data_IF_657505881883
#
_entry.id   IF_657505881883
#
_cell.length_a   1.000
_cell.length_b   1.000
_cell.length_c   1.000
_cell.angle_alpha   90.00
_cell.angle_beta   90.00
_cell.angle_gamma   90.00
#
_symmetry.space_group_name_H-M   'P 1'
#
loop_
_entity.id
_entity.type
_entity.pdbx_description
1 polymer ?
#
# COMPACT_ATOMS: atom_id res chain seq x y z
N UNK A 1 13.76 25.93 -30.20
CA UNK A 1 13.90 25.18 -28.78
C UNK A 1 12.40 24.30 -28.40
N UNK A 2 11.95 25.56 -28.19
CA UNK A 2 10.09 25.16 -27.34
C UNK A 2 9.36 24.71 -28.53
N UNK A 3 9.51 24.24 -29.50
CA UNK A 3 8.82 23.87 -30.51
C UNK A 3 8.94 21.69 -29.82
N UNK A 4 10.25 21.95 -29.72
CA UNK A 4 10.34 20.19 -29.37
C UNK A 4 9.91 19.70 -28.33
N UNK A 5 9.34 20.40 -27.23
CA UNK A 5 8.55 19.84 -26.23
C UNK A 5 7.57 19.39 -26.42
N UNK A 6 6.70 19.65 -27.20
CA UNK A 6 5.12 19.59 -27.50
C UNK A 6 5.54 18.11 -28.69
N UNK A 7 6.58 18.04 -28.98
CA UNK A 7 6.79 16.95 -30.06
C UNK A 7 7.45 15.82 -29.48
N UNK A 8 7.87 15.91 -28.50
CA UNK A 8 8.49 14.98 -27.65
C UNK A 8 7.39 14.36 -26.98
N UNK A 9 6.87 15.19 -26.40
CA UNK A 9 5.36 14.70 -25.48
C UNK A 9 4.47 13.68 -25.79
N UNK A 10 4.04 14.49 -27.94
CA UNK A 10 3.39 13.44 -28.08
C UNK A 10 3.84 12.52 -28.78
N UNK A 11 4.82 12.58 -29.30
CA UNK A 11 5.79 10.58 -29.36
C UNK A 11 6.05 10.15 -28.22
N UNK A 12 6.87 10.47 -27.05
CA UNK A 12 6.70 9.87 -26.21
C UNK A 12 5.83 9.57 -24.37
N UNK A 13 5.06 10.48 -25.07
CA UNK A 13 3.91 10.82 -23.77
C UNK A 13 4.23 11.83 -23.05
N UNK A 14 3.43 12.41 -22.21
CA UNK A 14 3.69 13.44 -21.14
C UNK A 14 3.95 12.45 -19.82
N UNK A 15 4.60 13.80 -18.38
CA UNK A 15 5.78 13.67 -18.99
C UNK A 15 7.16 13.95 -19.68
N UNK A 16 7.83 14.40 -20.55
CA UNK A 16 9.54 14.59 -20.99
C UNK A 16 10.06 14.49 -20.29
N UNK A 17 10.74 13.26 -20.41
CA UNK A 17 11.36 13.09 -19.30
C UNK A 17 13.18 13.03 -20.27
N UNK A 18 14.01 13.78 -19.47
CA UNK A 18 15.40 13.98 -19.98
C UNK A 18 16.23 13.83 -18.58
N UNK A 19 17.32 12.54 -18.74
CA UNK A 19 17.93 12.73 -17.37
C UNK A 19 17.15 12.61 -16.36
N UNK A 20 17.48 13.28 -15.77
CA UNK A 20 16.60 13.65 -13.64
C UNK A 20 15.36 14.88 -14.37
N UNK A 21 15.96 15.11 -15.17
CA UNK A 21 14.65 16.39 -15.64
C UNK A 21 13.29 16.10 -16.03
N UNK A 22 12.26 16.06 -15.47
CA UNK A 22 10.99 16.06 -15.90
C UNK A 22 10.38 17.24 -16.33
N UNK A 23 9.54 17.20 -17.16
CA UNK A 23 8.99 18.38 -17.61
C UNK A 23 7.32 18.08 -18.03
N UNK A 24 6.62 18.46 -17.64
CA UNK A 24 4.92 18.76 -17.73
C UNK A 24 4.13 19.32 -18.85
N UNK A 25 4.26 19.24 -20.11
CA UNK A 25 3.57 20.21 -21.36
C UNK A 25 1.91 19.61 -21.79
N UNK A 26 1.98 21.12 -21.45
CA UNK A 26 -0.23 21.40 -22.16
C UNK A 26 0.12 22.56 -22.88
N UNK A 27 -0.51 22.38 -23.65
CA UNK A 27 -1.25 23.15 -25.23
C UNK A 27 -2.82 23.53 -25.24
N UNK A 28 -2.71 24.88 -24.68
CA UNK A 28 -3.96 25.77 -24.80
C UNK A 28 -3.99 26.94 -24.59
N UNK A 29 -4.87 27.87 -24.57
CA UNK A 29 -4.82 29.05 -24.25
C UNK A 29 -4.24 29.33 -22.79
N UNK A 30 -5.50 28.50 -21.74
CA UNK A 30 -5.31 28.61 -20.52
C UNK A 30 -4.02 27.34 -20.07
N UNK A 31 -3.40 27.43 -18.80
CA UNK A 31 -2.83 25.97 -18.55
C UNK A 31 -3.80 25.91 -17.45
N UNK A 32 -3.94 24.57 -16.86
CA UNK A 32 -4.51 24.02 -15.46
C UNK A 32 -2.92 24.29 -14.82
N UNK A 33 -3.29 23.88 -13.40
CA UNK A 33 -2.48 23.42 -12.33
C UNK A 33 -1.88 22.06 -12.52
N UNK A 34 -0.64 21.38 -12.17
CA UNK A 34 0.12 20.28 -11.40
C UNK A 34 -0.31 20.32 -10.41
N UNK A 35 -0.99 18.33 -10.04
CA UNK A 35 -0.86 17.99 -9.14
C UNK A 35 -0.68 16.52 -9.32
N UNK A 36 0.19 15.98 -7.74
CA UNK A 36 1.14 15.21 -7.59
C UNK A 36 0.89 14.88 -6.56
N UNK A 37 1.85 13.29 -6.25
CA UNK A 37 2.42 12.88 -5.15
C UNK A 37 3.28 13.95 -4.35
N UNK A 38 4.14 14.66 -4.67
CA UNK A 38 5.40 15.40 -4.23
C UNK A 38 4.40 16.97 -3.40
N UNK A 39 3.38 17.23 -3.84
CA UNK A 39 3.02 18.41 -3.94
C UNK A 39 1.53 18.39 -2.86
N UNK A 40 1.12 17.18 -2.34
CA UNK A 40 0.03 17.18 -1.33
C UNK A 40 -1.36 17.73 -2.34
N UNK A 41 -1.31 17.03 -3.34
CA UNK A 41 -2.46 16.97 -4.20
C UNK A 41 -3.21 18.46 -4.87
N UNK A 42 -4.49 18.07 -4.31
CA UNK A 42 -4.72 19.64 -4.56
C UNK A 42 -5.12 20.71 -3.63
N UNK A 43 -4.13 20.25 -2.39
CA UNK A 43 -3.80 21.79 -1.10
C UNK A 43 -2.80 22.15 -1.78
N UNK A 44 -1.78 21.68 -2.41
CA UNK A 44 -0.95 22.88 -2.80
C UNK A 44 -0.38 22.75 -4.70
N UNK A 45 -1.52 22.67 -5.17
CA UNK A 45 -1.84 22.67 -6.95
C UNK A 45 -0.15 23.33 -7.47
N UNK A 46 0.14 23.09 -7.92
CA UNK A 46 1.51 24.14 -9.22
C UNK A 46 1.62 24.54 -10.38
N UNK A 47 1.51 25.86 -10.62
CA UNK A 47 1.51 27.19 -11.33
C UNK A 47 2.26 26.46 -12.69
N UNK A 48 1.80 26.09 -13.85
CA UNK A 48 2.51 25.89 -15.18
C UNK A 48 3.15 27.57 -16.04
N UNK A 49 4.18 27.48 -16.23
CA UNK A 49 5.34 28.52 -17.22
C UNK A 49 4.51 28.56 -18.18
N UNK A 50 3.94 29.76 -19.06
CA UNK A 50 4.13 30.06 -20.33
C UNK A 50 5.40 29.91 -20.96
N UNK A 51 5.51 28.62 -22.03
CA UNK A 51 6.89 29.37 -22.28
C UNK A 51 6.91 29.51 -24.35
N UNK A 52 5.66 29.18 -25.09
CA UNK A 52 5.29 29.74 -26.40
C UNK A 52 3.71 30.30 -26.30
N UNK A 53 3.31 31.22 -27.42
CA UNK A 53 1.91 30.71 -27.78
C UNK A 53 1.34 29.38 -27.54
N UNK A 54 0.32 29.37 -26.67
CA UNK A 54 -0.32 28.38 -25.85
C UNK A 54 0.22 27.35 -25.48
N UNK A 55 1.56 27.26 -25.25
CA UNK A 55 2.30 26.03 -25.01
C UNK A 55 2.81 26.46 -22.99
N UNK A 56 2.46 25.47 -22.26
CA UNK A 56 3.03 25.40 -20.71
C UNK A 56 3.42 24.56 -20.27
N UNK A 57 4.26 24.78 -19.23
CA UNK A 57 5.38 23.71 -19.01
C UNK A 57 5.32 23.79 -17.53
N UNK A 58 5.66 22.81 -16.72
CA UNK A 58 6.04 22.47 -15.30
C UNK A 58 7.12 22.02 -14.88
N UNK A 59 8.52 21.74 -14.86
CA UNK A 59 9.42 21.49 -14.95
C UNK A 59 9.89 21.03 -13.65
N UNK A 60 10.38 20.11 -13.00
CA UNK A 60 11.17 19.58 -11.77
C UNK A 60 12.41 18.29 -12.31
N UNK A 61 13.08 18.02 -10.98
CA UNK A 61 13.94 17.34 -10.88
C UNK A 61 13.10 16.18 -10.18
N UNK A 62 13.70 14.92 -10.65
CA UNK A 62 12.86 13.53 -9.89
C UNK A 62 14.35 12.96 -9.48
N UNK A 63 14.43 11.62 -8.48
CA UNK A 63 15.26 10.36 -8.70
C UNK A 63 15.06 9.52 -9.39
N UNK A 64 16.10 9.16 -10.18
CA UNK A 64 16.29 8.08 -11.21
C UNK A 64 15.23 6.68 -11.02
N UNK A 65 15.09 6.47 -9.48
CA UNK A 65 14.13 5.40 -9.13
C UNK A 65 13.18 5.76 -9.01
N UNK A 66 12.39 6.88 -8.94
CA UNK A 66 11.08 7.34 -9.03
C UNK A 66 9.83 6.75 -9.56
N UNK A 67 8.85 6.14 -8.70
CA UNK A 67 7.25 6.82 -9.31
C UNK A 67 6.47 7.52 -8.97
N UNK A 68 5.65 8.21 -9.59
CA UNK A 68 5.02 9.36 -9.74
C UNK A 68 3.62 9.18 -10.29
N UNK A 69 2.42 9.39 -9.81
CA UNK A 69 1.10 9.49 -9.80
C UNK A 69 0.66 11.36 -10.00
N UNK A 70 -0.17 11.89 -10.85
CA UNK A 70 -0.11 13.45 -11.36
C UNK A 70 -1.24 13.23 -11.72
N UNK A 71 -1.77 14.37 -11.66
CA UNK A 71 -3.22 14.84 -12.36
C UNK A 71 -3.04 15.73 -12.67
N UNK A 72 -3.84 17.04 -13.85
CA UNK A 72 -4.27 18.63 -14.13
C UNK A 72 -5.11 18.61 -13.23
N UNK A 73 -5.44 20.31 -12.57
CA UNK A 73 -6.08 20.28 -11.53
C UNK A 73 -6.61 22.28 -12.03
N UNK A 74 -7.88 21.92 -12.43
CA UNK A 74 -8.62 23.73 -12.42
C UNK A 74 -8.61 24.17 -11.31
N UNK A 75 -8.07 25.39 -10.72
CA UNK A 75 -8.49 25.44 -9.74
C UNK A 75 -9.92 26.76 -9.81
N UNK A 76 -10.22 26.96 -10.60
CA UNK A 76 -11.44 27.77 -10.54
C UNK A 76 -12.62 27.11 -10.66
N UNK A 77 -12.67 25.74 -11.26
CA UNK A 77 -13.65 24.87 -10.85
C UNK A 77 -13.22 23.83 -9.90
N UNK A 78 -12.28 23.78 -9.18
CA UNK A 78 -11.79 22.66 -8.13
C UNK A 78 -12.22 21.32 -8.83
N UNK A 79 -11.82 21.21 -10.03
CA UNK A 79 -12.14 19.82 -10.94
C UNK A 79 -10.62 19.55 -12.11
N UNK A 80 -10.41 18.18 -11.56
CA UNK A 80 -9.13 17.29 -12.19
C UNK A 80 -9.24 17.27 -13.79
N UNK A 81 -8.32 17.67 -14.24
CA UNK A 81 -8.46 17.30 -15.90
C UNK A 81 -7.47 16.20 -16.01
N UNK A 82 -8.04 15.58 -16.94
CA UNK A 82 -7.01 14.73 -17.83
C UNK A 82 -6.01 15.22 -18.80
N UNK A 83 -5.03 14.51 -18.42
CA UNK A 83 -3.53 14.94 -19.53
C UNK A 83 -3.94 14.21 -20.99
N UNK A 84 -4.47 15.13 -21.80
CA UNK A 84 -4.14 14.44 -23.35
C UNK A 84 -3.19 13.87 -24.07
N UNK A 85 -1.97 14.03 -23.41
CA UNK A 85 -0.64 13.47 -23.33
C UNK A 85 0.21 12.16 -23.30
N UNK A 86 -0.69 11.75 -21.54
CA UNK A 86 -0.60 10.25 -21.17
C UNK A 86 -1.73 9.43 -21.28
N UNK A 87 -1.26 8.03 -21.69
CA UNK A 87 -2.49 7.25 -21.42
C UNK A 87 -2.53 6.16 -20.43
N UNK A 88 -1.13 6.79 -19.82
CA UNK A 88 -1.08 5.71 -18.61
C UNK A 88 -2.11 6.16 -17.33
N UNK A 89 -2.85 5.42 -16.70
CA UNK A 89 -4.05 6.41 -15.94
C UNK A 89 -3.73 4.53 -14.92
N UNK A 90 -4.18 5.31 -14.01
CA UNK A 90 -4.51 4.41 -12.37
C UNK A 90 -5.68 4.78 -11.46
N UNK A 91 -6.10 3.81 -11.26
CA UNK A 91 -7.01 4.47 -10.26
C UNK A 91 -6.52 4.34 -8.69
N UNK A 92 -7.02 5.55 -8.05
CA UNK A 92 -6.17 6.45 -6.91
C UNK A 92 -6.88 5.54 -5.84
N UNK A 93 -7.98 4.78 -5.81
CA UNK A 93 -8.40 3.93 -4.07
C UNK A 93 -9.68 4.36 -4.04
N UNK A 94 -10.36 5.69 -4.49
CA UNK A 94 -10.99 6.76 -3.90
C UNK A 94 -12.38 7.03 -5.04
N UNK A 95 -11.57 7.56 -6.02
CA UNK A 95 -12.98 8.63 -6.77
C UNK A 95 -12.40 8.58 -8.29
N UNK A 96 -10.49 8.91 -7.97
CA UNK A 96 -10.50 9.69 -9.83
C UNK A 96 -9.35 8.96 -10.23
N UNK A 97 -9.08 8.79 -11.12
CA UNK A 97 -8.02 8.39 -11.82
C UNK A 97 -6.94 9.40 -12.29
N UNK A 98 -5.79 8.84 -11.80
CA UNK A 98 -4.72 9.55 -11.99
C UNK A 98 -3.92 9.20 -13.09
N UNK A 99 -3.05 9.60 -13.62
CA UNK A 99 -2.09 9.82 -14.48
C UNK A 99 -0.31 9.60 -14.24
N UNK A 100 0.24 8.46 -14.39
CA UNK A 100 1.67 7.82 -13.57
C UNK A 100 2.59 7.51 -14.37
N UNK A 101 3.97 7.85 -14.30
CA UNK A 101 5.05 7.47 -15.18
C UNK A 101 6.43 6.69 -14.13
N UNK A 102 6.69 6.01 -14.80
CA UNK A 102 8.24 5.55 -13.89
C UNK A 102 9.56 6.51 -14.54
N UNK A 103 10.60 6.66 -13.61
CA UNK A 103 11.99 7.39 -14.05
C UNK A 103 12.61 6.37 -14.42
N UNK A 104 14.23 6.16 -14.80
CA UNK A 104 14.99 5.29 -15.65
C UNK A 104 15.15 4.42 -15.17
N UNK A 105 15.07 4.71 -13.57
CA UNK A 105 15.72 3.07 -13.07
C UNK A 105 14.47 2.61 -11.99
N UNK A 106 13.67 2.79 -12.26
CA UNK A 106 11.90 2.22 -11.51
C UNK A 106 11.63 1.65 -12.54
N UNK A 107 10.64 0.39 -11.95
CA UNK A 107 10.33 -0.35 -12.58
C UNK A 107 8.97 -1.27 -12.08
N UNK A 108 7.82 -1.67 -12.77
CA UNK A 108 6.81 -2.30 -11.90
C UNK A 108 7.52 -3.20 -11.59
N UNK A 109 7.18 -4.17 -10.64
CA UNK A 109 7.48 -5.47 -9.65
C UNK A 109 7.08 -6.35 -10.74
N UNK A 110 8.08 -7.05 -11.50
CA UNK A 110 7.47 -8.60 -12.43
C UNK A 110 6.83 -9.18 -11.93
N UNK A 111 6.66 -9.31 -10.40
CA UNK A 111 5.95 -9.94 -9.32
C UNK A 111 4.45 -10.36 -9.11
N UNK A 112 3.99 -8.88 -9.86
CA UNK A 112 2.57 -8.81 -10.01
C UNK A 112 1.88 -9.34 -11.12
N UNK A 113 2.72 -9.98 -12.36
CA UNK A 113 2.34 -10.22 -13.36
C UNK A 113 2.47 -11.97 -13.18
N UNK A 114 0.79 -12.44 -13.99
CA UNK A 114 0.21 -13.98 -13.79
C UNK A 114 1.55 -14.69 -14.88
N UNK A 115 1.99 -15.62 -14.36
CA UNK A 115 3.08 -16.30 -15.87
C UNK A 115 2.00 -17.20 -15.76
N UNK A 116 1.82 -17.88 -17.31
CA UNK A 116 1.34 -18.90 -17.35
C UNK A 116 2.01 -20.55 -17.37
N UNK A 117 1.41 -21.43 -17.11
CA UNK A 117 1.79 -22.81 -16.83
C UNK A 117 2.24 -22.64 -15.29
N UNK A 118 2.76 -21.85 -14.47
CA UNK A 118 2.76 -22.29 -12.94
C UNK A 118 1.53 -22.55 -12.41
N UNK A 119 1.47 -22.84 -11.14
CA UNK A 119 0.60 -23.13 -10.29
C UNK A 119 0.30 -22.08 -9.11
N UNK A 120 -1.15 -21.86 -9.69
CA UNK A 120 -1.93 -20.75 -8.72
C UNK A 120 -2.33 -21.05 -7.36
N UNK A 121 -2.54 -20.82 -6.44
CA UNK A 121 -3.56 -20.25 -5.58
C UNK A 121 -4.89 -20.09 -5.74
N UNK A 122 -5.89 -21.02 -4.99
CA UNK A 122 -7.38 -20.51 -5.24
C UNK A 122 -7.71 -19.28 -4.56
N UNK A 123 -8.63 -18.66 -4.66
CA UNK A 123 -8.98 -17.44 -4.20
C UNK A 123 -10.43 -17.26 -4.33
N UNK A 124 -11.54 -17.57 -2.91
CA UNK A 124 -12.98 -17.48 -2.59
C UNK A 124 -13.19 -16.35 -2.10
N UNK A 125 -14.28 -16.15 -2.34
CA UNK A 125 -14.92 -14.97 -1.76
C UNK A 125 -15.70 -15.32 -0.74
N UNK A 126 -16.26 -14.88 0.39
CA UNK A 126 -17.14 -15.14 1.12
C UNK A 126 -17.96 -13.65 2.28
N UNK A 127 -18.39 -13.85 3.00
CA UNK A 127 -19.24 -12.74 3.67
C UNK A 127 -19.56 -13.33 5.11
N UNK A 128 -18.52 -12.76 6.19
CA UNK A 128 -18.77 -13.22 7.35
C UNK A 128 -19.68 -12.11 8.31
N UNK A 129 -19.99 -12.78 9.19
CA UNK A 129 -20.51 -11.83 10.48
C UNK A 129 -19.84 -11.07 11.66
N UNK A 130 -20.10 -10.02 11.21
CA UNK A 130 -18.97 -9.11 12.37
C UNK A 130 -19.33 -9.05 13.92
N UNK A 131 -19.08 -9.84 14.42
CA UNK A 131 -19.63 -10.14 16.26
C UNK A 131 -19.26 -8.94 16.72
N UNK A 132 -18.79 -8.01 17.06
CA UNK A 132 -19.23 -6.80 17.56
C UNK A 132 -19.41 -5.04 16.98
N UNK A 133 -18.89 -5.18 15.33
CA UNK A 133 -19.46 -4.07 14.63
C UNK A 133 -20.77 -4.62 13.82
N UNK A 134 -21.78 -3.58 14.29
CA UNK A 134 -22.99 -3.67 13.89
C UNK A 134 -23.40 -2.92 12.85
N UNK A 135 -22.65 -2.26 12.35
CA UNK A 135 -22.93 -1.20 10.88
C UNK A 135 -22.41 -2.36 9.48
N UNK A 136 -23.18 -2.65 9.07
CA UNK A 136 -23.88 -3.94 8.56
C UNK A 136 -23.81 -5.43 8.90
N UNK A 137 -23.05 -5.60 9.81
CA UNK A 137 -23.32 -7.08 10.59
C UNK A 137 -22.34 -7.56 10.10
N UNK A 138 -22.20 -7.58 8.46
CA UNK A 138 -21.11 -8.54 7.97
C UNK A 138 -20.01 -7.99 6.98
N UNK A 139 -18.64 -8.76 6.75
CA UNK A 139 -17.72 -8.38 6.38
C UNK A 139 -17.29 -9.09 4.92
N UNK A 140 -17.09 -8.67 3.72
CA UNK A 140 -16.71 -9.46 2.88
C UNK A 140 -15.20 -9.67 3.00
N UNK A 141 -15.34 -10.82 2.72
CA UNK A 141 -13.42 -11.50 3.08
C UNK A 141 -13.28 -12.55 1.81
N UNK A 142 -12.12 -12.39 1.37
CA UNK A 142 -11.72 -13.49 0.64
C UNK A 142 -10.64 -14.08 1.09
N UNK A 143 -10.79 -15.23 0.97
CA UNK A 143 -9.82 -16.22 1.04
C UNK A 143 -8.66 -17.40 -0.20
N UNK A 144 -7.38 -16.85 0.47
CA UNK A 144 -6.38 -17.63 -0.62
C UNK A 144 -5.83 -18.55 0.13
N UNK A 145 -5.97 -19.81 -1.02
CA UNK A 145 -5.15 -20.94 -0.47
C UNK A 145 -3.93 -21.22 -1.21
N UNK A 146 -2.61 -21.16 -1.00
CA UNK A 146 -1.18 -21.34 -1.63
C UNK A 146 -1.78 -22.75 -2.35
N UNK A 147 -1.42 -23.70 -3.49
CA UNK A 147 -0.98 -24.54 -4.28
C UNK A 147 -0.39 -25.89 -3.36
N UNK A 148 -0.65 -25.82 -2.23
CA UNK A 148 0.09 -26.62 -1.48
C UNK A 148 -0.81 -27.58 -0.48
N UNK A 149 -0.28 -28.54 -0.15
CA UNK A 149 -1.43 -29.72 0.68
C UNK A 149 -1.39 -29.59 2.25
N UNK A 150 0.21 -29.17 2.55
CA UNK A 150 -0.03 -29.20 3.84
C UNK A 150 -0.25 -27.74 4.93
N UNK A 151 0.00 -27.71 6.38
CA UNK A 151 -0.49 -26.68 6.51
C UNK A 151 -0.07 -25.39 6.64
N UNK A 152 -0.62 -24.22 6.43
CA UNK A 152 0.67 -22.89 6.44
C UNK A 152 0.16 -21.50 6.57
N UNK A 153 1.03 -20.99 7.00
CA UNK A 153 1.03 -19.80 8.09
C UNK A 153 -0.64 -18.83 7.14
N UNK A 154 -0.86 -17.86 8.11
CA UNK A 154 -2.16 -17.01 7.42
C UNK A 154 -1.31 -15.87 7.40
N UNK A 155 -1.49 -15.05 6.31
CA UNK A 155 -1.91 -13.35 6.65
C UNK A 155 -2.69 -13.08 6.33
N UNK A 156 -3.51 -11.90 7.43
CA UNK A 156 -4.63 -11.49 7.58
C UNK A 156 -4.05 -9.87 6.68
N UNK A 157 -4.97 -9.79 6.15
CA UNK A 157 -4.80 -7.95 4.84
C UNK A 157 -5.91 -7.46 4.95
N UNK A 158 -5.75 -6.17 5.85
CA UNK A 158 -6.87 -4.90 5.60
C UNK A 158 -6.69 -4.44 4.24
N UNK A 159 -8.16 -4.22 4.46
CA UNK A 159 -8.28 -3.30 3.00
C UNK A 159 -8.21 -4.20 2.11
N UNK A 160 -8.67 -5.61 2.11
CA UNK A 160 -8.54 -6.77 1.62
C UNK A 160 -8.44 -6.83 -0.04
N UNK A 161 -9.92 -6.13 -0.55
CA UNK A 161 -10.37 -6.31 -2.17
C UNK A 161 -9.17 -5.21 -2.67
N UNK A 162 -9.04 -4.29 -2.25
CA UNK A 162 -7.52 -3.03 -2.79
C UNK A 162 -6.27 -3.80 -2.45
N UNK A 163 -5.74 -4.84 -1.80
CA UNK A 163 -4.66 -5.86 -2.02
C UNK A 163 -4.52 -6.51 -2.94
N UNK A 164 -6.67 -7.26 -3.01
CA UNK A 164 -6.39 -8.32 -4.16
C UNK A 164 -6.23 -7.61 -5.48
N UNK A 165 -7.10 -6.15 -5.86
CA UNK A 165 -6.94 -6.69 -6.95
C UNK A 165 -6.21 -4.76 -7.34
N UNK A 166 -5.73 -4.16 -6.43
CA UNK A 166 -4.75 -2.76 -7.24
C UNK A 166 -3.03 -3.70 -6.74
N UNK A 167 -2.88 -4.63 -5.86
CA UNK A 167 -1.54 -4.54 -5.34
C UNK A 167 -1.27 -5.86 -6.00
N UNK A 168 -2.38 -6.75 -6.26
CA UNK A 168 -2.40 -8.29 -7.08
C UNK A 168 -1.84 -9.32 -6.32
N UNK A 169 -1.74 -9.18 -4.87
CA UNK A 169 -1.11 -9.83 -3.71
C UNK A 169 -1.06 -11.04 -3.94
N UNK A 170 -2.08 -11.79 -4.10
CA UNK A 170 -2.14 -13.25 -4.19
C UNK A 170 -1.45 -13.75 -5.60
N UNK A 171 -0.92 -12.87 -6.82
CA UNK A 171 -0.45 -13.10 -7.59
C UNK A 171 1.13 -13.25 -7.51
N UNK A 172 1.56 -11.71 -6.53
CA UNK A 172 2.79 -12.13 -5.76
C UNK A 172 3.33 -12.79 -5.24
N UNK A 173 2.43 -13.48 -4.14
CA UNK A 173 2.44 -14.11 -3.14
C UNK A 173 2.72 -15.90 -3.95
N UNK A 174 2.02 -15.90 -4.92
CA UNK A 174 2.39 -17.66 -6.02
C UNK A 174 3.86 -17.32 -6.66
N UNK A 175 3.87 -16.23 -7.24
CA UNK A 175 4.72 -16.06 -8.05
C UNK A 175 6.61 -15.92 -7.50
N UNK A 176 6.38 -15.59 -5.44
CA UNK A 176 7.60 -15.79 -4.58
C UNK A 176 7.39 -17.08 -4.25
N UNK A 177 6.36 -17.98 -3.63
CA UNK A 177 6.06 -19.01 -3.38
C UNK A 177 6.89 -20.02 -4.77
N UNK A 178 6.07 -19.90 -5.62
CA UNK A 178 7.15 -20.74 -7.38
C UNK A 178 8.34 -20.31 -7.33
N UNK A 179 9.04 -19.27 -6.92
CA UNK A 179 10.10 -18.65 -6.98
C UNK A 179 11.23 -19.66 -5.86
N UNK A 180 10.38 -19.93 -5.29
CA UNK A 180 11.08 -20.67 -3.34
C UNK A 180 11.95 -19.18 -2.82
N UNK A 181 10.90 -17.94 -3.00
CA UNK A 181 11.63 -16.81 -2.18
C UNK A 181 11.26 -16.74 -0.65
N UNK A 182 9.33 -17.51 -0.42
CA UNK A 182 8.85 -17.31 0.69
C UNK A 182 8.34 -18.66 1.17
N UNK A 183 8.19 -18.78 2.04
CA UNK A 183 7.42 -20.13 2.29
C UNK A 183 6.03 -19.93 1.96
N UNK A 184 5.08 -21.34 1.47
CA UNK A 184 3.98 -21.23 1.65
C UNK A 184 3.33 -20.45 2.54
N UNK A 185 2.35 -19.36 1.92
CA UNK A 185 1.27 -18.96 3.37
C UNK A 185 -0.25 -18.63 2.33
N UNK A 186 -1.19 -19.15 3.77
CA UNK A 186 -2.48 -18.83 3.33
C UNK A 186 -2.27 -17.32 3.38
N UNK A 187 -3.85 -16.74 2.94
CA UNK A 187 -4.09 -15.07 3.13
C UNK A 187 -5.51 -14.96 2.90
N UNK A 188 -5.94 -14.17 4.22
CA UNK A 188 -7.14 -13.70 4.76
C UNK A 188 -7.23 -12.28 4.48
N UNK A 189 -8.38 -12.09 2.82
CA UNK A 189 -8.29 -10.63 2.53
C UNK A 189 -9.87 -9.81 3.25
N UNK A 190 -9.68 -8.64 4.29
CA UNK A 190 -10.84 -8.44 5.30
C UNK A 190 -10.77 -6.99 4.58
N UNK A 191 -12.27 -6.87 3.98
CA UNK A 191 -11.93 -5.41 3.49
C UNK A 191 -13.01 -4.54 5.27
N UNK A 192 -12.57 -3.34 4.41
CA UNK A 192 -12.41 -2.29 5.62
C UNK A 192 -14.74 -2.22 5.92
N UNK A 193 -14.83 -1.16 6.54
CA UNK A 193 -16.33 -0.96 6.91
C UNK A 193 -16.82 0.52 6.03
N UNK A 194 -15.97 0.40 4.81
CA UNK A 194 -16.22 1.81 4.05
C UNK A 194 -16.01 2.90 4.87
N UNK A 195 -17.19 4.18 5.02
CA UNK A 195 -16.97 4.89 5.69
C UNK A 195 -16.37 4.91 7.11
N UNK A 196 -16.86 3.66 7.55
CA UNK A 196 -16.47 3.38 8.79
C UNK A 196 -14.79 3.23 8.85
N UNK A 197 -13.85 2.79 7.71
CA UNK A 197 -12.43 2.66 8.06
C UNK A 197 -11.92 2.99 8.76
N UNK A 198 -12.03 4.46 9.24
CA UNK A 198 -11.33 5.15 10.12
C UNK A 198 -11.61 4.54 11.26
N UNK A 199 -12.69 4.36 11.81
CA UNK A 199 -13.00 4.03 13.26
C UNK A 199 -12.83 2.36 13.63
N UNK A 200 -12.53 1.34 12.62
CA UNK A 200 -12.48 0.28 12.21
C UNK A 200 -10.92 -0.05 12.69
N UNK A 201 -9.93 0.86 12.17
CA UNK A 201 -8.53 0.72 12.16
C UNK A 201 -7.91 1.40 12.88
N UNK A 202 -8.47 2.59 13.69
CA UNK A 202 -7.56 3.42 14.42
C UNK A 202 -7.72 2.88 16.00
N UNK A 203 -7.00 1.73 15.70
CA UNK A 203 -6.91 0.94 17.10
C UNK A 203 -8.10 0.43 17.62
N UNK A 204 -9.05 -0.61 16.90
CA UNK A 204 -10.30 -0.33 17.53
C UNK A 204 -10.07 -2.25 18.20
N UNK A 205 -10.47 -2.27 19.05
CA UNK A 205 -10.64 -3.90 20.00
C UNK A 205 -11.86 -3.97 19.23
N UNK A 206 -13.00 -3.83 18.68
CA UNK A 206 -14.08 -4.08 18.08
C UNK A 206 -13.73 -4.78 16.77
N UNK A 207 -12.37 -4.40 16.20
CA UNK A 207 -11.76 -5.07 15.43
C UNK A 207 -11.42 -6.40 15.23
N UNK A 208 -10.12 -5.96 16.76
CA UNK A 208 -9.55 -7.23 17.03
C UNK A 208 -10.68 -8.56 17.36
N UNK A 209 -12.00 -8.24 17.88
CA UNK A 209 -12.67 -9.15 18.43
C UNK A 209 -13.39 -9.86 17.11
N UNK A 210 -13.74 -9.07 16.00
CA UNK A 210 -14.31 -9.33 15.43
C UNK A 210 -13.25 -10.65 14.08
N UNK A 211 -11.60 -10.35 14.18
CA UNK A 211 -10.56 -11.53 13.57
C UNK A 211 -10.75 -12.71 14.61
N UNK A 212 -10.62 -12.11 15.73
CA UNK A 212 -10.79 -13.69 16.61
C UNK A 212 -12.02 -14.15 16.57
N UNK A 213 -13.05 -14.01 16.81
CA UNK A 213 -14.28 -14.77 16.93
C UNK A 213 -15.34 -14.81 15.66
N UNK A 214 -14.75 -14.39 14.71
CA UNK A 214 -15.76 -14.65 13.45
C UNK A 214 -14.24 -15.26 11.81
N UNK A 215 -13.35 -13.98 11.90
CA UNK A 215 -12.41 -14.18 10.54
C UNK A 215 -11.52 -15.40 10.88
N UNK A 216 -11.25 -15.55 12.03
CA UNK A 216 -9.45 -16.73 12.24
C UNK A 216 -10.89 -18.05 12.37
N UNK A 217 -11.49 -17.97 13.22
CA UNK A 217 -12.40 -19.30 12.78
C UNK A 217 -13.00 -19.97 11.51
N UNK A 218 -13.58 -18.73 10.96
CA UNK A 218 -13.85 -19.00 9.48
C UNK A 218 -13.08 -19.59 8.41
N UNK A 219 -11.75 -18.84 8.83
CA UNK A 219 -10.31 -19.12 7.73
C UNK A 219 -10.22 -20.64 8.25
N UNK A 220 -10.00 -21.03 9.13
CA UNK A 220 -9.59 -22.27 9.19
C UNK A 220 -10.22 -23.38 9.54
N UNK A 221 -11.81 -23.07 9.17
CA UNK A 221 -12.58 -23.90 8.20
C UNK A 221 -12.55 -24.13 6.78
N UNK A 222 -11.71 -23.03 6.08
CA UNK A 222 -11.55 -23.44 4.63
C UNK A 222 -10.65 -23.46 4.25
N UNK A 223 -9.37 -22.74 4.82
CA UNK A 223 -8.22 -23.14 5.04
C UNK A 223 -7.24 -24.46 5.38
N UNK A 224 -6.24 -24.87 5.00
CA UNK A 224 -5.20 -25.83 6.01
C UNK A 224 -4.38 -24.85 6.30
N UNK A 225 -4.84 -24.18 8.05
CA UNK A 225 -3.70 -23.55 8.52
C UNK A 225 -3.21 -24.15 9.55
N UNK A 226 -1.59 -23.74 10.25
CA UNK A 226 -1.14 -24.15 10.84
C UNK A 226 -1.95 -24.00 12.31
N UNK A 227 -1.80 -24.71 12.99
CA UNK A 227 -2.18 -24.59 14.67
C UNK A 227 -1.56 -23.58 15.22
N UNK A 228 -2.11 -22.65 15.90
CA UNK A 228 -1.21 -21.07 16.61
C UNK A 228 -0.88 -21.76 17.95
N UNK A 229 -1.67 -22.89 18.42
CA UNK A 229 -1.68 -23.54 19.79
C UNK A 229 0.09 -23.74 19.80
N UNK A 230 0.02 -24.61 18.86
CA UNK A 230 1.55 -24.94 18.36
C UNK A 230 2.41 -24.48 17.96
N UNK A 231 2.11 -23.44 17.08
CA UNK A 231 3.08 -22.46 16.37
C UNK A 231 2.72 -21.05 16.70
N UNK A 232 3.18 -20.57 17.76
CA UNK A 232 2.96 -19.43 18.50
C UNK A 232 3.31 -18.06 17.27
N UNK A 233 2.80 -17.46 17.16
CA UNK A 233 3.17 -16.07 16.32
C UNK A 233 3.53 -16.51 14.87
N UNK A 234 2.94 -17.61 14.62
CA UNK A 234 3.24 -17.89 13.18
C UNK A 234 2.37 -17.07 11.96
N UNK A 235 1.33 -16.65 12.42
CA UNK A 235 0.85 -15.83 11.39
C UNK A 235 1.29 -14.29 11.80
N UNK A 236 1.31 -14.28 10.50
CA UNK A 236 1.87 -12.35 10.08
C UNK A 236 -0.03 -11.46 10.01
N UNK A 237 0.25 -10.20 9.50
CA UNK A 237 -0.83 -8.96 9.37
C UNK A 237 -0.12 -8.33 8.56
N UNK A 238 -0.94 -7.60 7.93
CA UNK A 238 -0.44 -6.55 6.32
C UNK A 238 -1.41 -5.33 6.37
N UNK A 239 -1.12 -3.92 6.31
CA UNK A 239 -2.10 -3.24 6.14
C UNK A 239 -1.23 -2.17 5.26
N UNK A 240 -2.12 -1.00 4.72
CA UNK A 240 -1.55 0.46 4.78
C UNK A 240 -2.07 1.64 5.06
N UNK A 241 -1.35 2.40 5.20
CA UNK A 241 -1.82 3.54 6.37
C UNK A 241 -2.81 3.64 7.29
N UNK A 242 -3.66 3.82 7.63
CA UNK A 242 -5.09 3.34 8.72
C UNK A 242 -4.56 1.97 8.81
N UNK A 243 -4.82 1.12 7.91
CA UNK A 243 -4.80 -0.69 7.94
C UNK A 243 -3.19 -0.78 8.68
N UNK A 244 -2.22 0.25 8.15
CA UNK A 244 -0.75 -0.45 8.91
C UNK A 244 -0.56 0.46 10.30
N UNK A 245 -0.89 1.00 10.71
CA UNK A 245 -1.25 1.31 12.17
C UNK A 245 -2.44 0.07 12.09
N UNK A 246 -3.23 -0.49 12.31
CA UNK A 246 -4.06 -1.79 12.57
C UNK A 246 -3.59 -2.58 12.72
N UNK A 247 -2.55 -2.80 11.76
CA UNK A 247 -1.49 -4.13 11.22
C UNK A 247 -0.49 -3.99 12.92
N UNK A 248 0.10 -2.76 13.55
CA UNK A 248 0.78 -2.96 14.40
C UNK A 248 0.25 -2.99 15.48
N UNK A 249 -1.24 -2.45 15.54
CA UNK A 249 -1.87 -2.72 16.81
C UNK A 249 -2.18 -3.99 17.30
N UNK A 250 -2.50 -4.89 15.84
CA UNK A 250 -2.87 -6.59 15.66
C UNK A 250 -1.99 -7.31 16.34
N UNK A 251 -0.92 -7.01 15.40
CA UNK A 251 0.44 -7.28 16.33
C UNK A 251 0.95 -7.76 17.81
N UNK A 252 0.53 -6.33 18.26
CA UNK A 252 0.54 -5.38 19.65
C UNK A 252 0.07 -6.22 20.64
N UNK A 253 -1.27 -6.43 20.14
CA UNK A 253 -2.40 -6.89 21.24
C UNK A 253 -2.64 -8.63 20.98
N UNK A 254 -2.08 -9.20 20.03
CA UNK A 254 -1.97 -10.63 19.57
C UNK A 254 -1.17 -11.26 19.27
N UNK A 255 0.03 -11.09 19.96
CA UNK A 255 1.10 -11.47 19.05
C UNK A 255 1.62 -13.06 18.96
N UNK A 256 0.65 -13.91 20.21
CA UNK A 256 0.33 -15.18 19.85
C UNK A 256 0.12 -15.90 18.97
N UNK A 257 -0.85 -15.15 17.83
CA UNK A 257 -1.35 -15.16 16.84
C UNK A 257 -0.97 -14.52 15.89
N UNK A 258 -0.52 -13.09 16.00
CA UNK A 258 -0.14 -12.25 14.99
C UNK A 258 1.28 -12.00 15.21
N UNK A 259 2.88 -12.95 15.22
CA UNK A 259 3.76 -12.48 15.46
C UNK A 259 4.46 -12.02 14.52
N UNK A 260 4.09 -11.48 13.45
CA UNK A 260 4.88 -10.77 12.18
C UNK A 260 4.11 -9.44 11.87
N UNK A 261 4.46 -8.14 11.82
CA UNK A 261 3.54 -7.38 11.42
C UNK A 261 4.28 -6.73 9.88
N UNK A 262 3.18 -6.22 8.96
CA UNK A 262 3.99 -5.61 7.88
C UNK A 262 2.69 -4.43 7.89
N UNK A 263 3.38 -3.22 7.82
CA UNK A 263 3.26 -1.75 7.88
C UNK A 263 3.76 -1.08 7.08
N UNK A 264 2.96 -0.71 5.75
CA UNK A 264 3.02 0.49 4.83
C UNK A 264 2.46 1.74 5.08
N UNK A 265 3.70 3.07 4.95
CA UNK A 265 2.95 4.10 4.98
C UNK A 265 1.89 4.22 6.45
N UNK A 266 2.51 3.25 7.70
CA UNK A 266 1.38 3.94 8.64
C UNK A 266 1.17 5.34 9.06
N UNK A 267 -0.28 5.38 9.92
CA UNK A 267 -0.69 6.73 10.21
C UNK A 267 -0.69 6.18 12.03
N UNK A 268 0.39 6.96 12.49
CA UNK A 268 0.54 6.72 14.08
C UNK A 268 0.36 7.98 14.67
N UNK A 269 0.30 8.85 14.56
CA UNK A 269 -0.69 10.35 15.15
C UNK A 269 -1.85 10.89 14.26
N UNK A 270 -2.63 12.05 14.63
CA UNK A 270 -3.23 12.80 14.01
C UNK A 270 -2.98 13.68 14.79
N UNK A 271 -3.31 15.17 13.89
CA UNK A 271 -3.63 16.12 14.53
C UNK A 271 -2.27 16.58 16.25
N UNK A 272 -0.78 15.80 15.71
CA UNK A 272 -0.09 15.75 17.48
C UNK A 272 -0.68 14.84 18.17
N UNK A 273 -1.97 14.07 18.22
CA UNK A 273 -1.91 12.94 19.19
C UNK A 273 -1.47 11.44 18.39
N UNK A 274 -1.01 10.69 19.23
CA UNK A 274 -0.26 9.69 19.11
C UNK A 274 -1.58 8.11 18.88
N UNK A 275 -1.67 7.52 17.90
CA UNK A 275 -2.52 6.36 18.33
C UNK A 275 -2.11 5.32 19.39
N UNK A 276 -3.09 4.63 19.71
CA UNK A 276 -3.25 3.71 21.02
C UNK A 276 -1.76 2.49 20.77
N UNK A 277 -1.82 2.75 19.60
CA UNK A 277 -0.10 1.48 19.22
C UNK A 277 1.06 2.34 19.60
N UNK A 278 0.92 3.59 19.60
CA UNK A 278 2.19 4.23 20.41
C UNK A 278 2.50 4.10 21.15
N UNK A 279 1.63 4.19 22.60
CA UNK A 279 1.33 4.11 23.87
C UNK A 279 1.29 2.38 24.45
N UNK A 280 1.34 1.24 23.12
CA UNK A 280 1.87 -0.09 23.76
C UNK A 280 3.16 -0.06 22.96
N UNK A 281 3.76 0.34 22.36
CA UNK A 281 5.16 0.47 21.93
C UNK A 281 5.92 0.97 23.24
N UNK A 282 5.63 2.43 23.74
CA UNK A 282 5.91 3.14 25.17
C UNK A 282 5.71 1.97 26.18
N UNK A 283 4.88 1.21 26.11
CA UNK A 283 4.52 0.40 27.05
C UNK A 283 5.42 -1.27 27.42
N UNK A 284 6.09 -0.95 26.20
CA UNK A 284 6.75 -2.30 25.73
C UNK A 284 6.53 -3.35 25.72
N UNK A 285 4.88 -3.62 24.93
CA UNK A 285 4.03 -4.51 25.03
C UNK A 285 4.52 -5.13 23.86
N UNK A 286 4.53 -6.59 24.38
CA UNK A 286 5.06 -8.04 23.20
C UNK A 286 6.28 -7.53 22.04
N UNK A 287 7.01 -7.45 22.54
CA UNK A 287 8.67 -7.19 22.03
C UNK A 287 9.06 -8.24 21.41
N UNK A 288 8.04 -9.78 21.19
CA UNK A 288 8.77 -10.65 20.62
C UNK A 288 8.57 -10.88 19.37
N UNK A 289 7.78 -10.05 18.96
CA UNK A 289 7.22 -9.71 17.49
C UNK A 289 8.42 -9.27 16.44
N UNK A 290 8.04 -9.58 14.88
CA UNK A 290 8.85 -9.18 13.79
C UNK A 290 8.15 -8.32 13.31
N UNK A 291 8.32 -6.97 13.14
CA UNK A 291 7.62 -5.23 12.75
C UNK A 291 8.92 -5.33 11.24
N UNK A 292 8.02 -5.13 10.25
CA UNK A 292 8.43 -4.59 9.16
C UNK A 292 7.13 -3.32 8.52
N UNK A 293 7.89 -2.38 8.51
CA UNK A 293 7.67 -0.81 8.62
C UNK A 293 8.30 -0.43 6.43
N UNK A 294 7.50 0.36 5.97
CA UNK A 294 8.06 0.94 4.56
C UNK A 294 7.30 2.28 4.35
N UNK A 295 7.94 3.01 3.40
CA UNK A 295 7.08 4.28 3.40
C UNK A 295 7.98 4.91 1.90
N UNK A 296 6.92 5.65 1.13
CA UNK A 296 7.76 6.50 0.01
C UNK A 296 8.29 7.96 0.79
N UNK A 297 9.16 8.13 -0.22
CA UNK A 297 10.22 9.85 0.06
C UNK A 297 8.81 10.91 -0.21
N UNK A 298 7.77 10.52 -0.99
CA UNK A 298 6.67 11.73 -1.65
C UNK A 298 5.57 11.05 -0.69
N UNK A 299 5.30 10.39 0.21
CA UNK A 299 4.64 10.13 1.18
C UNK A 299 4.13 11.44 2.30
N UNK A 300 2.93 12.04 2.49
CA UNK A 300 3.12 12.81 3.93
C UNK A 300 3.33 12.50 4.79
N UNK A 301 3.17 11.13 5.29
CA UNK A 301 3.79 10.74 6.72
C UNK A 301 4.83 10.28 6.86
N UNK A 302 5.81 10.65 5.88
CA UNK A 302 7.51 10.07 6.02
C UNK A 302 7.76 10.04 7.41
N UNK A 303 7.69 11.55 7.70
CA UNK A 303 8.15 11.69 9.51
C UNK A 303 7.37 11.00 10.49
N UNK A 304 5.92 11.19 10.08
CA UNK A 304 5.09 10.40 11.28
C UNK A 304 6.00 8.34 11.36
N UNK A 305 6.70 7.81 10.21
CA UNK A 305 7.14 6.36 9.84
C UNK A 305 8.58 6.92 10.66
N UNK A 306 9.43 7.81 10.39
CA UNK A 306 10.58 8.06 10.27
C UNK A 306 10.54 8.22 11.91
N UNK A 307 9.66 8.75 12.97
CA UNK A 307 10.01 9.16 14.40
C UNK A 307 9.64 7.85 15.11
N UNK A 308 8.84 7.24 14.66
CA UNK A 308 8.81 5.67 15.05
C UNK A 308 9.85 5.08 15.32
N UNK A 309 10.31 4.21 13.58
CA UNK A 309 11.53 3.82 14.13
C UNK A 309 12.58 3.70 15.21
N UNK A 310 13.26 4.91 15.32
CA UNK A 310 13.73 5.17 16.69
C UNK A 310 13.13 4.55 18.69
N UNK A 311 11.85 4.79 18.22
CA UNK A 311 10.70 4.58 18.91
C UNK A 311 11.38 3.03 19.20
N UNK A 312 10.74 2.19 18.45
CA UNK A 312 11.04 0.33 18.16
C UNK A 312 11.84 0.28 18.28
N UNK A 313 13.39 0.70 18.22
CA UNK A 313 14.45 0.47 18.32
C UNK A 313 14.61 0.54 20.01
N UNK A 314 14.48 1.67 20.30
CA UNK A 314 14.67 2.10 21.54
C UNK A 314 13.76 0.83 23.18
N UNK A 315 12.81 0.86 22.43
CA UNK A 315 12.31 -0.37 23.28
C UNK A 315 12.33 -1.82 23.03
N UNK A 316 13.34 -1.88 22.01
CA UNK A 316 13.66 -3.27 21.59
C UNK A 316 13.27 -4.35 21.21
N UNK A 317 12.02 -3.50 20.26
CA UNK A 317 11.44 -4.56 18.99
C UNK A 317 12.60 -4.93 18.12
N UNK A 318 11.90 -5.92 17.26
CA UNK A 318 12.69 -6.21 16.50
C UNK A 318 12.16 -5.47 15.14
N UNK A 319 12.59 -4.02 14.40
CA UNK A 319 11.86 -3.32 13.96
C UNK A 319 12.99 -3.74 12.39
N UNK A 320 12.54 -3.62 11.04
CA UNK A 320 13.28 -3.22 9.99
C UNK A 320 12.54 -2.33 8.97
N UNK A 321 12.77 -0.93 8.95
CA UNK A 321 12.18 -0.25 8.37
C UNK A 321 12.66 0.26 6.75
N UNK A 322 12.21 0.58 6.05
CA UNK A 322 12.55 0.79 4.82
C UNK A 322 11.94 2.23 4.06
N UNK A 323 12.84 2.73 3.24
CA UNK A 323 12.49 3.81 2.70
C UNK A 323 12.69 3.77 1.21
N UNK A 324 11.62 4.02 0.64
CA UNK A 324 11.45 4.06 -1.34
C UNK A 324 11.20 5.15 -1.63
N UNK A 325 11.60 5.59 -3.16
CA UNK A 325 11.03 6.43 -4.09
C UNK A 325 9.52 6.38 -4.49
N UNK A 326 8.70 7.18 -3.82
CA UNK A 326 7.39 6.47 -4.23
C UNK A 326 6.40 7.63 -3.11
N UNK A 327 5.23 7.80 -3.96
CA UNK A 327 4.02 8.16 -3.17
C UNK A 327 3.27 7.22 -1.96
N UNK A 328 2.20 7.89 -1.16
CA UNK A 328 0.91 7.36 -0.42
C UNK A 328 0.03 6.53 -1.52
N UNK A 329 0.43 5.57 -2.18
CA UNK A 329 -0.15 4.82 -3.11
C UNK A 329 -0.17 2.92 -3.33
N UNK A 330 -1.47 2.62 -3.61
CA UNK A 330 -0.94 0.97 -3.78
C UNK A 330 -0.04 0.44 -5.13
N UNK A 331 0.29 1.20 -5.96
CA UNK A 331 1.41 1.04 -6.93
C UNK A 331 2.71 0.86 -6.34
N UNK A 332 2.96 1.67 -5.35
CA UNK A 332 4.37 1.78 -4.79
C UNK A 332 4.66 0.52 -4.08
N UNK A 333 2.79 0.69 -2.72
CA UNK A 333 2.73 -0.32 -2.04
C UNK A 333 2.83 -2.09 -2.65
N UNK A 334 2.54 -2.20 -3.90
CA UNK A 334 2.51 -3.39 -4.41
C UNK A 334 4.25 -3.60 -4.98
N UNK A 335 5.06 -2.35 -5.12
CA UNK A 335 6.00 -2.82 -6.00
C UNK A 335 7.25 -3.00 -4.84
N UNK A 336 6.97 -2.97 -3.55
CA UNK A 336 8.05 -3.17 -2.43
C UNK A 336 7.15 -4.08 -1.47
N UNK A 337 6.01 -4.63 -1.09
CA UNK A 337 5.86 -5.91 -0.57
C UNK A 337 6.14 -6.80 -0.62
N UNK A 338 6.95 -7.28 -1.65
CA UNK A 338 7.77 -8.65 -1.89
C UNK A 338 9.13 -8.80 -1.21
N UNK A 339 9.41 -7.78 -0.25
CA UNK A 339 10.41 -7.81 0.17
C UNK A 339 10.15 -7.89 1.99
N UNK A 340 9.03 -7.38 2.27
CA UNK A 340 8.81 -7.36 3.44
C UNK A 340 7.97 -8.99 3.81
N UNK A 341 6.81 -9.69 2.27
CA UNK A 341 7.15 -11.02 2.87
C UNK A 341 8.14 -11.90 2.84
N UNK A 342 9.40 -11.65 2.25
CA UNK A 342 10.72 -12.54 1.89
C UNK A 342 11.03 -12.15 3.45
N UNK A 343 11.04 -10.60 4.40
CA UNK A 343 11.62 -11.09 5.50
C UNK A 343 10.55 -11.67 6.19
N UNK A 344 9.45 -11.69 6.42
CA UNK A 344 8.03 -12.30 7.31
C UNK A 344 8.25 -13.60 7.17
N UNK A 345 8.38 -14.33 5.92
CA UNK A 345 8.34 -15.18 5.90
C UNK A 345 9.33 -16.11 4.58
N UNK A 346 10.26 -15.96 5.17
CA UNK A 346 11.66 -16.75 4.56
C UNK A 346 10.92 -18.30 4.54
N UNK A 347 11.84 -18.97 3.55
CA UNK A 347 11.64 -20.48 3.52
C UNK A 347 12.43 -21.36 4.24
N UNK A 348 12.25 -22.27 4.73
CA UNK A 348 12.55 -23.15 5.94
C UNK A 348 13.85 -24.10 5.45
#
# INVERSE_FOLDING_TARGET
MNTNLLELARKNGNPVIQGNQVTFVWKGKSAPHLIDDIHMWEDAPQKMKRIAPELWTYSTELDPAAYLEYSFYEPRTKKRVKDPLNKNTVFNGIKHYNHFFYMSEALPTSLATKRKGMPHGKVTRHLVDTWMIQDSGKRELFLYQPPVKGPVPLLLVYDGVDYLQRAMLNVIVDNLIAKKRIQPIAMAFIQNGGKNRGVEYACSDATLMTIEHSILPFAAKKLNLLDVKKNRGAYGVLGASFGGLMSLYTGLRMPDIFGKVISQSGVFESEGRDFAAVDLIRAKQSREIKIWMDIGHYDWLLEDNRRLQPLLLGNGYNVTYREFVGGHNYTCWRDEIWRALEAMFPVK
#
